data_IF_820073926160
#
_entry.id   IF_820073926160
#
_cell.length_a   1.000
_cell.length_b   1.000
_cell.length_c   1.000
_cell.angle_alpha   90.00
_cell.angle_beta   90.00
_cell.angle_gamma   90.00
#
_symmetry.space_group_name_H-M   'P 1'
#
loop_
_entity.id
_entity.type
_entity.pdbx_description
1 polymer ?
#
# COMPACT_ATOMS: atom_id res chain seq x y z
N UNK A 1 -3.87 -3.06 -9.38
CA UNK A 1 -5.38 -3.76 -10.07
C UNK A 1 -5.93 -3.30 -11.52
N UNK A 2 -5.00 -2.54 -11.81
CA UNK A 2 -5.25 -2.19 -13.92
C UNK A 2 -5.14 -3.54 -14.36
N UNK A 3 -3.40 -4.16 -14.35
CA UNK A 3 -3.05 -4.88 -14.91
C UNK A 3 -4.49 -6.30 -14.69
N UNK A 4 -5.08 -6.36 -14.07
CA UNK A 4 -5.93 -7.80 -13.64
C UNK A 4 -7.20 -7.19 -14.36
N UNK A 5 -7.59 -5.95 -14.41
CA UNK A 5 -8.60 -5.48 -15.27
C UNK A 5 -8.25 -5.42 -16.96
N UNK A 6 -6.86 -4.94 -17.04
CA UNK A 6 -6.83 -5.07 -18.82
C UNK A 6 -7.31 -6.86 -19.12
N UNK A 7 -6.50 -7.71 -18.61
CA UNK A 7 -6.55 -9.46 -18.84
C UNK A 7 -7.40 -9.59 -19.14
N UNK A 8 -8.67 -9.26 -17.72
CA UNK A 8 -10.16 -9.24 -17.77
C UNK A 8 -10.96 -8.88 -19.12
N UNK A 9 -10.50 -7.72 -19.68
CA UNK A 9 -11.20 -7.36 -20.72
C UNK A 9 -10.78 -8.08 -21.96
N UNK A 10 -9.78 -7.86 -21.76
CA UNK A 10 -9.43 -8.90 -23.31
C UNK A 10 -9.21 -10.69 -23.26
N UNK A 11 -9.68 -11.46 -22.29
CA UNK A 11 -10.40 -12.18 -22.04
C UNK A 11 -12.08 -12.00 -22.46
N UNK A 12 -12.29 -11.47 -22.26
CA UNK A 12 -13.94 -11.22 -22.32
C UNK A 12 -14.53 -10.92 -24.06
N UNK A 13 -13.39 -9.69 -24.40
CA UNK A 13 -13.20 -9.44 -25.83
C UNK A 13 -13.23 -10.49 -26.96
N UNK A 14 -12.72 -11.37 -26.61
CA UNK A 14 -11.84 -12.52 -27.50
C UNK A 14 -11.00 -12.15 -27.84
N UNK A 15 -10.02 -11.19 -27.35
CA UNK A 15 -8.86 -10.87 -27.68
C UNK A 15 -7.66 -11.72 -27.59
N UNK A 16 -7.67 -12.62 -26.30
CA UNK A 16 -6.64 -13.77 -25.81
C UNK A 16 -8.14 -14.80 -24.61
N UNK A 17 -7.45 -15.68 -24.70
CA UNK A 17 -7.65 -17.09 -24.29
C UNK A 17 -7.79 -17.24 -22.48
N UNK A 18 -6.26 -16.45 -22.34
CA UNK A 18 -5.46 -16.56 -21.13
C UNK A 18 -4.48 -15.55 -20.59
N UNK A 19 -4.41 -14.91 -19.70
CA UNK A 19 -3.26 -14.06 -19.53
C UNK A 19 -3.16 -14.14 -18.07
N UNK A 20 -1.55 -13.79 -17.79
CA UNK A 20 -1.12 -13.13 -16.71
C UNK A 20 -0.40 -12.10 -16.36
N UNK A 21 -1.79 -11.35 -15.31
CA UNK A 21 -1.64 -10.06 -14.30
C UNK A 21 -0.54 -10.69 -13.15
N UNK A 22 0.10 -9.57 -12.60
CA UNK A 22 1.02 -9.10 -11.69
C UNK A 22 1.24 -7.48 -11.71
N UNK A 23 2.04 -7.35 -10.41
CA UNK A 23 2.13 -6.10 -10.06
C UNK A 23 3.92 -6.08 -9.26
N UNK A 24 4.49 -5.19 -9.25
CA UNK A 24 5.91 -5.29 -8.39
C UNK A 24 5.98 -3.27 -8.20
N UNK A 25 6.48 -3.34 -6.65
CA UNK A 25 6.98 -1.87 -6.55
C UNK A 25 8.27 -2.24 -5.63
N UNK A 26 9.23 -1.85 -5.83
CA UNK A 26 10.58 -1.47 -4.61
C UNK A 26 10.80 -0.09 -4.64
N UNK A 27 9.82 0.27 -3.54
CA UNK A 27 10.24 1.44 -3.02
C UNK A 27 11.69 1.93 -2.14
N UNK A 28 12.58 1.02 -1.31
CA UNK A 28 13.70 1.23 -1.12
C UNK A 28 14.58 1.95 -2.36
N UNK A 29 14.72 1.24 -3.09
CA UNK A 29 15.24 1.61 -4.80
C UNK A 29 14.59 2.74 -5.66
N UNK A 30 13.48 3.01 -5.17
CA UNK A 30 12.61 3.22 -6.82
C UNK A 30 11.68 4.65 -5.30
N UNK A 31 12.30 5.72 -5.09
CA UNK A 31 11.41 6.65 -3.65
C UNK A 31 9.31 6.80 -4.81
N UNK A 32 8.78 7.24 -4.12
CA UNK A 32 7.51 7.30 -4.27
C UNK A 32 7.29 8.44 -5.41
N UNK A 33 7.19 8.16 -6.45
CA UNK A 33 7.15 9.24 -7.70
C UNK A 33 8.42 9.43 -8.51
N UNK A 34 9.52 8.23 -8.29
CA UNK A 34 10.37 7.91 -9.09
C UNK A 34 11.55 8.97 -8.97
N UNK A 35 12.62 8.90 -10.06
CA UNK A 35 13.65 9.77 -10.21
C UNK A 35 12.95 11.03 -10.71
N UNK A 36 12.14 11.20 -11.36
CA UNK A 36 12.43 12.41 -12.65
C UNK A 36 10.52 12.45 -12.40
N UNK A 37 9.82 13.10 -11.12
CA UNK A 37 8.56 13.59 -11.27
C UNK A 37 8.51 14.79 -11.61
N UNK A 38 7.75 14.82 -12.65
CA UNK A 38 7.50 15.93 -13.28
C UNK A 38 5.81 16.90 -13.19
N UNK A 39 5.79 17.41 -11.60
CA UNK A 39 4.48 18.35 -11.39
C UNK A 39 4.63 19.16 -11.80
N UNK A 40 4.51 20.05 -13.12
CA UNK A 40 4.30 21.16 -13.96
C UNK A 40 4.94 22.44 -13.02
N UNK A 41 6.13 21.77 -12.81
CA UNK A 41 6.66 22.84 -11.74
C UNK A 41 6.52 24.38 -11.86
N UNK A 42 6.28 24.90 -13.24
CA UNK A 42 6.37 26.33 -13.57
C UNK A 42 4.34 27.22 -13.14
N UNK A 43 3.52 25.78 -12.91
CA UNK A 43 2.08 26.53 -12.67
C UNK A 43 2.05 27.51 -11.79
N UNK A 44 1.67 28.70 -11.92
CA UNK A 44 1.31 29.70 -10.48
C UNK A 44 0.85 29.27 -9.26
N UNK A 45 0.70 28.34 -9.47
CA UNK A 45 -0.10 27.13 -7.95
C UNK A 45 0.89 25.99 -7.77
N UNK A 46 2.43 26.39 -7.58
CA UNK A 46 3.14 25.57 -6.91
C UNK A 46 2.36 24.72 -5.51
N UNK A 47 1.61 24.86 -4.81
CA UNK A 47 1.29 24.45 -3.57
C UNK A 47 0.17 23.37 -4.36
N UNK A 48 -0.49 23.33 -5.15
CA UNK A 48 -1.20 21.96 -6.11
C UNK A 48 -0.50 20.69 -6.22
N UNK A 49 0.96 20.44 -6.23
CA UNK A 49 1.50 19.40 -6.03
C UNK A 49 0.96 18.46 -4.62
N UNK A 50 0.05 17.97 -4.55
CA UNK A 50 -0.82 16.99 -3.60
C UNK A 50 0.23 15.78 -3.68
N UNK A 51 0.97 15.65 -3.15
CA UNK A 51 1.40 14.38 -2.30
C UNK A 51 0.04 13.92 -1.40
N UNK A 52 0.19 12.66 -1.29
CA UNK A 52 -0.63 11.81 -0.91
C UNK A 52 -1.23 12.41 0.17
N UNK A 53 0.11 12.10 1.20
CA UNK A 53 -0.07 12.71 2.75
C UNK A 53 -0.58 14.52 2.93
N UNK A 54 -0.34 14.87 1.73
CA UNK A 54 -0.80 16.61 2.11
C UNK A 54 -2.10 16.29 1.62
N UNK A 55 -2.61 15.58 0.50
CA UNK A 55 -4.37 15.86 0.19
C UNK A 55 -4.96 15.19 1.69
N UNK A 56 -4.39 14.01 2.25
CA UNK A 56 -4.96 13.70 3.38
C UNK A 56 -5.23 15.20 4.55
N UNK A 57 -4.71 15.43 4.39
CA UNK A 57 -4.32 16.86 5.32
C UNK A 57 -5.39 17.97 5.06
N UNK A 58 -5.80 18.05 3.58
CA UNK A 58 -6.79 19.31 3.34
C UNK A 58 -8.30 17.91 3.18
N UNK A 59 -8.10 16.97 3.09
CA UNK A 59 -9.61 16.31 3.43
C UNK A 59 -10.23 16.43 4.76
N UNK A 60 -11.49 16.90 5.08
CA UNK A 60 -12.15 17.24 6.13
C UNK A 60 -12.18 16.23 7.49
N UNK A 61 -10.55 16.33 8.06
CA UNK A 61 -10.42 15.61 8.85
C UNK A 61 -11.15 14.90 10.45
N UNK A 62 -11.88 16.20 10.51
CA UNK A 62 -12.54 16.23 11.70
C UNK A 62 -14.17 16.04 12.10
N UNK A 63 -14.79 15.83 10.68
CA UNK A 63 -16.01 16.20 10.44
C UNK A 63 -16.51 14.34 9.54
N UNK A 64 -15.61 13.74 9.40
CA UNK A 64 -15.62 13.01 8.40
C UNK A 64 -15.19 11.53 9.52
N UNK A 65 -13.57 11.83 10.08
CA UNK A 65 -13.19 10.36 10.62
C UNK A 65 -12.38 11.13 12.02
N UNK A 66 -12.76 11.21 13.03
CA UNK A 66 -12.68 11.77 14.12
C UNK A 66 -11.23 10.70 14.94
N UNK A 67 -10.00 11.54 15.12
CA UNK A 67 -9.08 11.36 15.55
C UNK A 67 -9.41 9.80 16.24
N UNK A 68 -10.11 9.53 17.23
CA UNK A 68 -10.01 8.97 17.85
C UNK A 68 -10.33 6.95 17.50
N UNK A 69 -11.31 7.67 16.08
CA UNK A 69 -11.66 6.98 14.87
C UNK A 69 -10.95 5.94 14.09
N UNK A 70 -9.71 7.22 13.84
CA UNK A 70 -8.18 6.41 12.86
C UNK A 70 -7.16 5.62 13.67
N UNK A 71 -7.23 6.03 15.13
CA UNK A 71 -6.23 5.39 15.80
C UNK A 71 -7.19 3.81 16.17
N UNK A 72 -7.91 3.67 16.37
CA UNK A 72 -8.99 2.40 16.59
C UNK A 72 -8.81 1.69 15.29
N UNK A 73 -8.81 2.32 13.80
CA UNK A 73 -9.00 1.33 12.62
C UNK A 73 -8.01 1.15 12.56
N UNK A 74 -6.48 1.76 13.10
CA UNK A 74 -4.79 1.68 12.69
C UNK A 74 -4.81 0.57 13.49
N UNK A 75 -5.35 0.24 14.73
CA UNK A 75 -4.85 -0.81 15.68
C UNK A 75 -5.76 -1.91 15.10
N UNK A 76 -6.75 -1.82 14.70
CA UNK A 76 -7.64 -3.10 14.39
C UNK A 76 -7.09 -3.74 12.89
N UNK A 77 -6.75 -3.08 12.05
CA UNK A 77 -5.68 -3.26 11.04
C UNK A 77 -4.72 -4.38 11.18
N UNK A 78 -3.66 -3.45 12.49
CA UNK A 78 -2.77 -4.53 12.97
C UNK A 78 -2.93 -5.54 13.57
N UNK A 79 -4.24 -6.06 14.34
CA UNK A 79 -4.62 -6.79 15.23
C UNK A 79 -4.98 -7.91 14.06
N UNK A 80 -6.01 -7.61 13.08
CA UNK A 80 -6.39 -8.63 12.37
C UNK A 80 -5.33 -9.12 11.07
N UNK A 81 -4.14 -8.23 11.23
CA UNK A 81 -2.95 -8.71 10.42
C UNK A 81 -2.29 -9.57 11.14
N UNK A 82 -2.48 -9.53 12.41
CA UNK A 82 -0.97 -10.18 13.52
C UNK A 82 -2.13 -11.57 13.27
N UNK A 83 -3.66 -11.59 14.08
CA UNK A 83 -3.84 -12.57 14.11
C UNK A 83 -4.30 -13.27 12.62
N UNK A 84 -4.25 -13.09 11.57
CA UNK A 84 -3.98 -13.79 10.28
C UNK A 84 -2.96 -14.54 10.17
N UNK A 85 -1.92 -14.13 10.33
CA UNK A 85 -0.37 -14.26 10.45
C UNK A 85 -0.41 -15.55 11.52
N UNK A 86 -1.15 -15.11 12.83
CA UNK A 86 -0.96 -16.48 13.43
C UNK A 86 -1.52 -17.70 13.20
N UNK A 87 -2.65 -17.34 13.03
CA UNK A 87 -3.91 -18.35 12.31
C UNK A 87 -3.40 -19.11 10.84
N UNK A 88 -2.36 -18.83 10.40
CA UNK A 88 -1.16 -19.74 8.94
C UNK A 88 -2.59 -19.04 7.88
N UNK A 89 -3.35 -17.86 7.82
CA UNK A 89 -3.83 -17.57 6.46
C UNK A 89 -3.27 -17.20 5.41
N UNK A 90 -2.26 -16.86 5.22
CA UNK A 90 -1.45 -16.74 4.39
C UNK A 90 -0.31 -17.45 3.93
N UNK A 91 -0.40 -18.67 4.32
CA UNK A 91 0.82 -20.13 3.94
C UNK A 91 0.41 -20.49 2.40
N UNK A 92 -0.48 -20.10 2.35
CA UNK A 92 -0.90 -20.43 0.55
C UNK A 92 -0.98 -19.26 -0.50
N UNK A 93 -0.43 -18.42 0.02
CA UNK A 93 -0.20 -17.17 -0.86
C UNK A 93 0.96 -16.16 -0.91
N UNK A 94 1.53 -16.78 0.38
CA UNK A 94 2.47 -15.60 0.51
C UNK A 94 3.92 -17.07 -0.01
N UNK A 95 4.92 -16.72 -1.32
CA UNK A 95 5.74 -17.07 -1.26
C UNK A 95 6.81 -16.67 -1.41
N UNK A 96 7.77 -17.19 -0.06
CA UNK A 96 9.36 -16.99 0.27
C UNK A 96 10.23 -16.16 -0.77
N UNK A 97 11.23 -15.55 -0.34
CA UNK A 97 11.97 -14.96 -1.37
C UNK A 97 13.66 -15.09 -0.47
N UNK A 98 14.23 -15.18 -0.91
CA UNK A 98 16.05 -15.48 -0.47
C UNK A 98 16.30 -14.33 -0.95
N UNK A 99 16.71 -13.48 -0.26
CA UNK A 99 17.50 -12.05 -0.09
C UNK A 99 18.92 -12.49 -0.43
N UNK A 100 19.17 -12.47 -1.45
CA UNK A 100 20.69 -12.81 -1.80
C UNK A 100 21.72 -13.65 -0.92
N UNK A 101 21.15 -14.88 -0.33
CA UNK A 101 21.64 -15.36 0.22
C UNK A 101 21.49 -15.42 1.95
N UNK A 102 21.01 -13.81 2.26
CA UNK A 102 21.80 -13.21 3.26
C UNK A 102 20.26 -14.19 4.60
N UNK A 103 18.73 -13.90 4.14
CA UNK A 103 17.79 -14.23 4.78
C UNK A 103 16.45 -14.39 4.02
N UNK A 104 15.92 -15.23 4.29
CA UNK A 104 14.91 -15.72 3.82
C UNK A 104 13.47 -14.39 4.11
N UNK A 105 12.97 -14.15 3.54
CA UNK A 105 11.80 -13.41 4.10
C UNK A 105 10.28 -14.03 3.80
N UNK A 106 9.44 -14.46 4.57
CA UNK A 106 8.61 -15.59 4.36
C UNK A 106 7.17 -14.90 4.75
N UNK A 107 7.35 -13.81 5.70
CA UNK A 107 6.31 -12.96 6.69
C UNK A 107 6.29 -11.57 6.47
N UNK A 108 5.28 -11.05 6.14
CA UNK A 108 5.21 -9.52 6.12
C UNK A 108 5.86 -8.77 7.41
N UNK A 109 6.66 -8.07 7.21
CA UNK A 109 7.25 -7.60 8.19
C UNK A 109 6.28 -5.64 8.67
N UNK A 110 5.45 -5.64 8.12
CA UNK A 110 4.85 -4.56 8.36
C UNK A 110 4.01 -4.58 9.21
N UNK A 111 2.84 -5.67 9.88
CA UNK A 111 2.13 -6.19 10.90
C UNK A 111 3.01 -5.41 12.20
N UNK A 112 2.81 -4.77 13.06
CA UNK A 112 3.25 -4.35 14.60
C UNK A 112 1.79 -4.49 15.54
N UNK A 113 2.94 -5.09 16.63
CA UNK A 113 1.95 -4.79 18.23
C UNK A 113 1.51 -3.57 18.16
N UNK A 114 0.31 -3.18 18.48
CA UNK A 114 -0.52 -1.70 18.67
C UNK A 114 0.07 -1.52 20.12
N UNK A 115 1.17 -0.85 20.17
CA UNK A 115 1.13 0.16 21.50
C UNK A 115 0.43 1.26 21.41
N UNK A 116 -0.30 1.30 22.85
CA UNK A 116 -1.21 2.69 23.21
C UNK A 116 -0.53 4.13 23.42
N UNK A 117 0.82 4.20 23.00
CA UNK A 117 1.71 4.99 23.29
C UNK A 117 1.19 6.55 22.19
N UNK A 118 0.63 7.41 22.22
CA UNK A 118 -0.03 8.52 21.87
C UNK A 118 1.68 9.46 21.72
N UNK A 119 1.77 9.11 19.95
CA UNK A 119 3.02 9.85 19.50
C UNK A 119 2.35 11.35 19.92
N UNK A 120 3.03 12.53 20.96
CA UNK A 120 2.66 13.51 20.96
C UNK A 120 3.51 13.84 19.73
N UNK A 121 2.73 14.43 18.54
CA UNK A 121 3.08 15.25 18.08
C UNK A 121 3.05 16.35 17.72
#
# INVERSE_FOLDING_TARGET
>A
MEGLHQISTAIESGDIDVGIAAGVEDMFSVPQGGFAPDFHLNSPNRNTTLVWAKALRYWPRREIFPGKTREKFSINSHKKALAAIADGKFDNELISIDKYGECTIDTDEGPREPTLIRSKA
#
